data_IF_732118933838
#
_entry.id   IF_732118933838
#
_cell.length_a   1.000
_cell.length_b   1.000
_cell.length_c   1.000
_cell.angle_alpha   90.00
_cell.angle_beta   90.00
_cell.angle_gamma   90.00
#
_symmetry.space_group_name_H-M   'P 1'
#
loop_
_entity.id
_entity.type
_entity.pdbx_description
1 polymer ?
#
# COMPACT_ATOMS: atom_id res chain seq x y z
N UNK A 1 7.78 -2.81 -28.75
CA UNK A 1 7.88 -2.17 -27.53
C UNK A 1 7.46 -3.17 -26.41
N UNK A 2 8.32 -3.09 -25.34
CA UNK A 2 7.73 -4.18 -23.91
C UNK A 2 6.18 -2.97 -23.33
N UNK A 3 5.46 -4.33 -22.73
CA UNK A 3 4.59 -3.29 -21.92
C UNK A 3 5.06 -2.96 -20.49
N UNK A 4 5.39 -2.58 -20.33
CA UNK A 4 5.40 -1.96 -18.89
C UNK A 4 4.20 -1.24 -17.70
N UNK A 5 3.14 -1.03 -18.25
CA UNK A 5 2.26 -1.09 -17.25
C UNK A 5 1.44 -2.62 -16.67
N UNK A 6 1.24 -2.78 -15.87
CA UNK A 6 1.12 -4.21 -15.10
C UNK A 6 -0.43 -4.25 -15.86
N UNK A 7 -1.32 -3.62 -15.54
CA UNK A 7 -2.84 -3.69 -16.61
C UNK A 7 -2.70 -3.78 -17.68
N UNK A 8 -1.71 -3.92 -18.50
CA UNK A 8 -1.80 -4.10 -19.84
C UNK A 8 -1.78 -5.43 -20.53
N UNK A 9 -1.02 -6.14 -18.99
CA UNK A 9 -0.28 -7.37 -19.34
C UNK A 9 -1.83 -8.72 -19.02
N UNK A 10 -1.16 -9.67 -19.73
CA UNK A 10 -2.28 -11.12 -18.77
C UNK A 10 -1.61 -11.55 -17.89
N UNK A 11 -1.89 -12.60 -16.87
CA UNK A 11 -1.18 -12.94 -15.70
C UNK A 11 -0.07 -13.92 -16.08
N UNK A 12 0.04 -14.18 -17.23
CA UNK A 12 1.65 -14.99 -18.01
C UNK A 12 2.03 -14.13 -18.50
N UNK A 13 2.28 -12.93 -18.65
CA UNK A 13 2.94 -11.78 -19.13
C UNK A 13 3.41 -10.79 -17.83
N UNK A 14 2.71 -11.16 -16.80
CA UNK A 14 2.72 -10.53 -15.77
C UNK A 14 3.89 -11.53 -14.79
N UNK A 15 3.39 -12.47 -14.52
CA UNK A 15 4.52 -13.53 -14.22
C UNK A 15 6.15 -13.32 -15.10
N UNK A 16 5.99 -13.30 -15.85
CA UNK A 16 7.38 -13.48 -16.79
C UNK A 16 8.27 -11.92 -16.12
N UNK A 17 6.83 -10.74 -16.13
CA UNK A 17 7.84 -9.47 -15.50
C UNK A 17 8.14 -9.58 -13.99
N UNK A 18 7.31 -10.33 -13.54
CA UNK A 18 7.95 -10.02 -11.58
C UNK A 18 9.14 -11.31 -11.46
N UNK A 19 9.63 -12.46 -12.56
CA UNK A 19 10.64 -12.72 -12.60
C UNK A 19 11.96 -12.17 -13.03
N UNK A 20 12.01 -11.20 -13.44
CA UNK A 20 12.76 -10.32 -14.33
C UNK A 20 13.03 -8.98 -13.46
N UNK A 21 11.83 -8.54 -12.75
CA UNK A 21 11.99 -6.89 -12.23
C UNK A 21 12.06 -7.03 -10.48
N UNK A 22 13.35 -6.74 -10.19
CA UNK A 22 13.77 -6.09 -8.48
C UNK A 22 12.98 -5.22 -8.56
N UNK A 23 12.46 -4.57 -9.17
CA UNK A 23 12.12 -2.58 -8.71
C UNK A 23 10.43 -2.81 -9.67
N UNK A 24 9.87 -2.26 -8.72
CA UNK A 24 8.41 -1.44 -9.65
C UNK A 24 7.92 -0.39 -8.78
N UNK A 25 7.23 0.77 -10.38
CA UNK A 25 6.65 1.89 -9.79
C UNK A 25 5.53 1.60 -9.16
N UNK A 26 4.86 2.30 -7.69
CA UNK A 26 3.63 2.14 -7.68
C UNK A 26 3.29 3.38 -7.65
N UNK A 27 2.20 4.43 -8.91
CA UNK A 27 2.04 5.73 -8.85
C UNK A 27 0.90 5.74 -7.29
N UNK A 28 0.78 6.24 -6.45
CA UNK A 28 0.21 7.07 -5.38
C UNK A 28 -0.31 8.63 -5.20
N UNK A 29 -1.92 8.71 -5.18
CA UNK A 29 -2.35 9.99 -5.94
C UNK A 29 -3.80 9.98 -4.77
N UNK A 30 -4.43 11.14 -4.91
CA UNK A 30 -5.78 11.34 -3.36
C UNK A 30 -6.52 12.08 -4.31
N UNK A 31 -7.63 12.06 -3.56
CA UNK A 31 -8.58 12.84 -4.64
C UNK A 31 -9.02 14.22 -3.42
N UNK A 32 -9.02 15.14 -3.67
CA UNK A 32 -8.94 16.53 -3.05
C UNK A 32 -9.25 17.95 -3.67
N UNK A 33 -9.45 19.10 -2.75
CA UNK A 33 -9.57 20.13 -3.61
C UNK A 33 -8.32 20.75 -3.82
N UNK A 34 -8.57 21.66 -4.74
CA UNK A 34 -7.54 22.31 -5.58
C UNK A 34 -7.34 23.58 -5.73
N UNK A 35 -8.37 24.49 -5.24
CA UNK A 35 -9.04 25.59 -5.80
C UNK A 35 -9.64 24.91 -6.98
N UNK A 36 -9.62 25.88 -7.94
CA UNK A 36 -10.56 26.04 -9.45
C UNK A 36 -10.13 25.14 -10.43
N UNK A 37 -9.19 23.86 -9.60
CA UNK A 37 -8.52 22.64 -11.18
C UNK A 37 -9.14 21.20 -10.70
N UNK A 38 -9.14 20.29 -11.07
CA UNK A 38 -9.75 19.20 -10.67
C UNK A 38 -9.04 18.19 -9.82
N UNK A 39 -9.96 17.62 -9.14
CA UNK A 39 -9.98 16.60 -7.80
C UNK A 39 -9.05 15.87 -8.65
N UNK A 40 -9.18 15.24 -9.25
CA UNK A 40 -8.26 13.87 -9.16
C UNK A 40 -7.02 14.50 -9.98
N UNK A 41 -6.41 15.57 -9.89
CA UNK A 41 -5.11 16.20 -10.41
C UNK A 41 -4.11 15.37 -9.93
N UNK A 42 -4.28 15.33 -8.42
CA UNK A 42 -2.89 14.46 -8.04
C UNK A 42 -2.23 12.93 -8.25
N UNK A 43 -3.75 11.90 -8.70
CA UNK A 43 -3.97 10.71 -9.17
C UNK A 43 -3.58 11.04 -10.96
N UNK A 44 -4.10 11.43 -11.56
CA UNK A 44 -3.40 12.22 -12.88
C UNK A 44 -2.39 12.56 -13.24
N UNK A 45 -1.95 13.27 -12.32
CA UNK A 45 0.09 13.88 -12.68
C UNK A 45 0.89 12.68 -12.51
N UNK A 46 0.47 11.73 -11.06
CA UNK A 46 1.39 10.85 -11.14
C UNK A 46 1.39 10.11 -11.86
N UNK A 47 -0.25 9.59 -12.37
CA UNK A 47 -0.21 8.16 -13.49
C UNK A 47 0.70 8.47 -14.82
N UNK A 48 0.77 10.00 -14.87
CA UNK A 48 1.32 10.05 -16.35
C UNK A 48 2.84 9.95 -16.15
N UNK A 49 3.27 10.59 -15.03
CA UNK A 49 4.66 10.09 -14.92
C UNK A 49 5.32 8.79 -14.43
N UNK A 50 5.13 8.28 -13.56
CA UNK A 50 4.83 6.85 -13.50
C UNK A 50 5.10 6.41 -14.76
N UNK A 51 4.05 6.22 -15.54
CA UNK A 51 3.73 5.82 -16.96
C UNK A 51 5.59 6.44 -17.87
N UNK A 52 5.33 7.81 -18.29
CA UNK A 52 6.63 8.41 -19.01
C UNK A 52 7.63 7.65 -17.78
N UNK A 53 8.11 7.52 -17.24
CA UNK A 53 9.10 6.87 -16.10
C UNK A 53 9.66 5.66 -16.62
N UNK A 54 8.28 4.81 -16.77
CA UNK A 54 8.18 3.15 -16.81
C UNK A 54 8.64 2.77 -18.05
N UNK A 55 8.10 3.94 -19.19
CA UNK A 55 8.42 4.22 -21.08
C UNK A 55 9.98 4.53 -20.96
N UNK A 56 10.58 5.21 -20.33
CA UNK A 56 11.92 5.29 -20.53
C UNK A 56 12.95 4.37 -19.89
N UNK A 57 12.27 3.63 -18.60
CA UNK A 57 13.36 3.29 -18.05
C UNK A 57 13.27 1.49 -18.23
N UNK A 58 11.83 1.52 -18.67
CA UNK A 58 11.45 0.05 -18.77
C UNK A 58 11.30 -1.34 -17.65
N UNK A 59 11.13 -0.27 -16.14
CA UNK A 59 10.31 -0.52 -14.99
C UNK A 59 9.07 -0.82 -15.49
N UNK A 60 8.41 -2.19 -14.56
CA UNK A 60 6.89 -2.22 -14.63
C UNK A 60 6.22 -0.94 -13.16
N UNK A 61 5.27 -0.40 -14.08
CA UNK A 61 4.40 0.62 -13.42
C UNK A 61 2.78 -0.23 -12.40
N UNK A 62 2.27 -0.21 -11.28
CA UNK A 62 1.45 -0.44 -11.21
C UNK A 62 0.47 0.11 -11.31
N UNK A 63 -0.94 -0.44 -10.78
CA UNK A 63 -1.87 0.75 -11.33
C UNK A 63 -1.87 1.89 -10.30
N UNK A 64 -2.33 3.02 -10.89
CA UNK A 64 -2.70 4.16 -9.70
C UNK A 64 -3.36 3.99 -8.53
N UNK A 65 -3.21 4.07 -7.22
CA UNK A 65 -4.10 3.50 -5.58
C UNK A 65 -4.46 5.61 -5.83
N UNK A 66 -5.64 5.65 -6.31
CA UNK A 66 -6.21 6.98 -6.70
C UNK A 66 -6.74 7.70 -5.68
N UNK A 67 -7.02 7.06 -4.06
CA UNK A 67 -7.24 7.34 -2.88
C UNK A 67 -6.14 7.34 -1.91
N UNK A 68 -6.01 8.26 -0.84
CA UNK A 68 -5.30 8.21 0.06
C UNK A 68 -6.34 8.90 1.24
N UNK A 69 -4.62 9.24 2.31
CA UNK A 69 -5.29 10.17 3.56
C UNK A 69 -5.15 11.84 3.35
N UNK A 70 -6.51 12.67 3.06
CA UNK A 70 -6.42 13.89 3.30
C UNK A 70 -7.44 14.32 3.80
N UNK A 71 -7.09 14.33 4.96
CA UNK A 71 -8.75 14.80 6.65
C UNK A 71 -8.32 16.28 6.64
N UNK A 72 -7.48 17.14 6.21
CA UNK A 72 -7.35 18.57 6.46
C UNK A 72 -8.16 19.30 4.92
N UNK A 73 -8.47 18.11 4.18
CA UNK A 73 -9.31 18.52 3.04
C UNK A 73 -11.05 18.45 3.18
N UNK A 74 -11.27 17.58 3.85
CA UNK A 74 -12.55 16.65 4.33
C UNK A 74 -13.98 17.97 3.75
N UNK A 75 -13.64 18.96 3.91
CA UNK A 75 -14.38 19.90 4.37
C UNK A 75 -14.96 20.69 3.10
N UNK A 76 -13.95 19.99 2.16
CA UNK A 76 -14.44 20.82 0.79
C UNK A 76 -15.07 19.27 -0.30
N UNK A 77 -16.76 19.70 -0.85
CA UNK A 77 -17.15 19.09 -1.20
C UNK A 77 -16.48 18.53 -2.90
N UNK A 78 -16.52 16.86 -2.21
CA UNK A 78 -16.13 16.01 -3.74
C UNK A 78 -14.90 15.26 -2.87
N UNK A 79 -13.74 16.08 -1.37
CA UNK A 79 -13.00 15.41 -0.93
C UNK A 79 -12.97 13.71 -0.53
N UNK A 80 -12.05 13.04 -1.16
CA UNK A 80 -12.50 11.97 -0.57
C UNK A 80 -11.15 11.68 0.23
N UNK A 81 -11.37 11.12 1.44
CA UNK A 81 -10.13 10.94 2.29
C UNK A 81 -10.73 9.53 3.13
N UNK A 82 -9.32 8.34 2.66
CA UNK A 82 -9.20 7.22 3.30
C UNK A 82 -8.31 7.53 4.82
N UNK A 83 -9.24 6.40 5.86
CA UNK A 83 -8.51 6.85 7.32
C UNK A 83 -7.15 6.00 6.93
N UNK A 84 -6.41 6.99 7.93
CA UNK A 84 -4.42 6.94 8.19
C UNK A 84 -3.91 5.35 8.12
N UNK A 85 -4.96 4.46 9.04
CA UNK A 85 -4.14 3.13 9.75
C UNK A 85 -4.83 2.39 7.81
N UNK A 86 -6.07 2.86 7.71
CA UNK A 86 -6.92 1.83 6.37
C UNK A 86 -5.90 1.77 5.27
N UNK A 87 -5.34 2.88 4.58
CA UNK A 87 -4.64 3.03 3.58
C UNK A 87 -3.24 3.03 3.70
N UNK A 88 -2.46 3.26 4.85
CA UNK A 88 -1.49 2.77 5.26
C UNK A 88 -1.42 1.11 5.16
N UNK A 89 -2.48 0.15 5.54
CA UNK A 89 -2.15 -1.08 5.77
C UNK A 89 -2.62 -1.76 4.04
N UNK A 90 -3.35 -1.10 3.17
CA UNK A 90 -3.72 -0.84 1.85
C UNK A 90 -1.90 -0.92 0.64
N UNK A 91 -1.44 0.06 1.58
CA UNK A 91 0.13 0.38 0.60
C UNK A 91 1.25 -0.91 0.84
N UNK A 92 1.08 -1.11 2.36
CA UNK A 92 1.64 -2.60 2.62
C UNK A 92 1.38 -3.92 2.30
N UNK A 93 0.01 -3.94 2.07
CA UNK A 93 -0.52 -5.12 1.33
C UNK A 93 -0.17 -5.32 -0.17
N UNK A 94 -0.14 -4.10 -1.25
CA UNK A 94 0.00 -4.08 -2.35
C UNK A 94 1.74 -4.31 -2.78
N UNK A 95 2.55 -3.64 -1.56
CA UNK A 95 3.68 -3.78 -1.97
C UNK A 95 4.12 -5.23 -1.29
N UNK A 96 3.49 -5.53 -0.21
CA UNK A 96 4.17 -7.10 0.20
C UNK A 96 3.92 -8.21 -1.07
N UNK A 97 2.64 -8.28 -2.24
CA UNK A 97 2.77 -8.90 -2.94
C UNK A 97 3.14 -8.64 -4.25
N UNK A 98 3.82 -7.54 -4.19
CA UNK A 98 4.78 -7.57 -5.24
C UNK A 98 6.23 -8.23 -4.93
N UNK A 99 6.40 -8.05 -3.63
CA UNK A 99 7.88 -8.85 -3.20
C UNK A 99 7.74 -10.54 -2.95
N UNK A 100 6.57 -10.97 -3.29
CA UNK A 100 6.14 -12.45 -3.06
C UNK A 100 5.56 -12.70 -4.80
N UNK A 101 6.15 -13.29 -5.35
CA UNK A 101 5.74 -13.71 -6.42
C UNK A 101 4.81 -15.51 -6.22
N UNK A 102 3.93 -15.51 -5.33
CA UNK A 102 2.93 -16.03 -5.25
C UNK A 102 2.92 -16.86 -6.88
N UNK A 103 3.71 -17.72 -7.15
CA UNK A 103 3.76 -18.97 -8.59
C UNK A 103 4.08 -19.72 -8.14
N UNK A 104 2.96 -20.76 -7.34
CA UNK A 104 2.97 -21.69 -6.70
C UNK A 104 2.67 -22.71 -8.46
N UNK A 105 3.69 -23.81 -8.04
CA UNK A 105 3.57 -25.07 -9.40
C UNK A 105 2.29 -25.10 -10.71
N UNK A 106 1.88 -24.62 -11.64
CA UNK A 106 1.17 -24.51 -12.62
C UNK A 106 0.60 -25.80 -12.55
N UNK A 107 -0.79 -26.40 -12.11
CA UNK A 107 -1.60 -27.72 -12.05
C UNK A 107 -2.41 -27.73 -10.46
N UNK A 108 -2.05 -26.80 -9.73
CA UNK A 108 -3.27 -26.67 -8.54
C UNK A 108 -4.85 -25.57 -8.52
N UNK A 109 -5.43 -25.85 -9.28
CA UNK A 109 -6.75 -24.99 -9.30
C UNK A 109 -7.42 -25.14 -8.44
N UNK A 110 -6.95 -24.14 -7.33
CA UNK A 110 -7.48 -23.65 -5.90
C UNK A 110 -6.62 -22.48 -5.48
N UNK A 111 -7.28 -21.44 -5.50
CA UNK A 111 -7.30 -20.50 -4.72
C UNK A 111 -6.87 -20.02 -3.46
N UNK A 112 -5.86 -20.74 -2.94
CA UNK A 112 -5.52 -21.42 -2.00
C UNK A 112 -4.05 -21.80 -1.37
N UNK A 113 -3.49 -21.50 -2.73
CA UNK A 113 -1.91 -21.98 -1.97
C UNK A 113 -1.17 -20.74 -2.42
N UNK A 114 -1.82 -19.47 -2.40
CA UNK A 114 -1.14 -18.36 -1.45
C UNK A 114 -0.51 -17.68 -0.36
N UNK A 115 -0.73 -18.77 0.67
CA UNK A 115 -0.24 -18.21 1.43
C UNK A 115 0.41 -19.26 2.36
N UNK A 116 1.92 -19.04 2.56
CA UNK A 116 2.68 -19.55 3.10
C UNK A 116 4.00 -17.75 3.11
N UNK A 117 4.05 -17.30 3.79
CA UNK A 117 5.70 -16.05 3.94
C UNK A 117 6.43 -17.29 4.77
N UNK A 118 6.96 -17.79 3.94
CA UNK A 118 8.59 -18.41 4.65
C UNK A 118 9.63 -17.38 4.28
N UNK A 119 9.07 -16.20 5.50
CA UNK A 119 10.02 -14.66 6.02
C UNK A 119 10.84 -15.82 6.87
N UNK A 120 12.35 -16.49 6.22
CA UNK A 120 13.34 -16.66 7.82
C UNK A 120 13.72 -15.23 8.01
N UNK A 121 13.23 -14.61 9.29
CA UNK A 121 13.61 -13.58 10.24
C UNK A 121 12.75 -13.10 10.58
N UNK A 122 12.26 -13.29 12.09
CA UNK A 122 11.70 -12.92 12.95
C UNK A 122 10.31 -11.67 12.97
N UNK A 123 9.47 -12.22 13.12
CA UNK A 123 8.60 -11.24 14.42
C UNK A 123 7.26 -11.46 13.96
N UNK A 124 6.68 -12.38 15.22
CA UNK A 124 5.20 -12.42 15.37
C UNK A 124 4.08 -12.63 14.30
N UNK A 125 3.30 -13.73 14.52
CA UNK A 125 2.25 -14.53 14.32
C UNK A 125 0.75 -13.42 14.35
N UNK A 126 -0.02 -13.02 13.67
CA UNK A 126 -1.53 -13.20 13.36
C UNK A 126 -1.64 -12.70 12.42
N UNK A 127 -2.17 -13.59 11.49
CA UNK A 127 -3.60 -13.70 10.53
C UNK A 127 -3.82 -14.89 10.32
N UNK A 128 -5.33 -14.96 10.91
CA UNK A 128 -6.15 -15.62 11.17
C UNK A 128 -7.19 -15.91 9.96
N UNK A 129 -6.83 -17.74 9.54
CA UNK A 129 -8.22 -17.98 8.36
C UNK A 129 -9.02 -18.09 8.94
N UNK A 130 -10.24 -17.71 7.65
CA UNK A 130 -11.71 -16.82 8.43
C UNK A 130 -12.57 -18.25 8.10
N UNK A 131 -12.64 -19.54 7.92
CA UNK A 131 -12.68 -20.94 8.15
C UNK A 131 -12.98 -21.84 9.30
N UNK A 132 -12.40 -21.86 10.44
CA UNK A 132 -12.25 -22.44 11.66
C UNK A 132 -12.90 -21.78 12.89
N UNK A 133 -13.88 -22.37 13.21
CA UNK A 133 -14.35 -22.12 14.35
C UNK A 133 -13.96 -22.45 15.22
N UNK A 134 -14.39 -21.28 16.96
CA UNK A 134 -14.50 -20.83 17.89
C UNK A 134 -13.59 -21.59 19.19
N UNK A 135 -13.15 -21.20 19.89
CA UNK A 135 -13.08 -21.41 21.05
C UNK A 135 -11.82 -21.70 21.96
N UNK A 136 -11.04 -21.30 22.72
CA UNK A 136 -10.78 -20.07 23.66
C UNK A 136 -9.29 -19.69 23.93
N UNK A 137 -9.67 -18.69 24.62
CA UNK A 137 -8.86 -18.20 25.59
C UNK A 137 -7.32 -18.18 26.19
N UNK A 138 -6.43 -17.27 26.67
CA UNK A 138 -6.16 -16.65 27.57
C UNK A 138 -5.23 -15.63 27.45
N UNK A 139 -5.56 -14.60 27.79
CA UNK A 139 -4.58 -13.30 28.58
C UNK A 139 -3.54 -13.89 29.34
N UNK A 140 -2.12 -13.63 28.47
CA UNK A 140 -1.06 -13.00 29.41
C UNK A 140 0.09 -11.80 28.96
N UNK A 141 -0.04 -10.95 29.96
CA UNK A 141 0.36 -9.75 29.78
C UNK A 141 1.64 -9.65 28.91
N UNK A 142 1.89 -8.50 27.93
CA UNK A 142 3.47 -7.77 27.48
C UNK A 142 3.00 -6.78 27.57
N UNK A 143 3.59 -5.72 28.20
CA UNK A 143 3.54 -4.26 28.65
C UNK A 143 4.05 -4.14 27.37
N UNK A 144 3.12 -2.77 26.92
CA UNK A 144 4.02 -1.77 26.12
C UNK A 144 4.46 -0.45 27.02
N UNK A 145 6.14 -0.32 26.06
CA UNK A 145 6.63 0.51 27.03
C UNK A 145 5.96 2.01 26.44
N UNK A 146 5.51 2.32 27.85
CA UNK A 146 4.32 3.73 27.72
C UNK A 146 5.67 5.13 26.46
N UNK A 147 4.70 5.37 25.81
CA UNK A 147 5.32 6.72 25.01
C UNK A 147 5.17 7.51 26.12
N UNK A 148 6.10 7.92 26.45
CA UNK A 148 6.31 9.55 27.13
C UNK A 148 6.22 10.44 25.77
N UNK A 149 4.73 11.32 26.16
CA UNK A 149 4.88 12.41 25.10
C UNK A 149 6.21 13.60 25.78
N UNK A 150 6.88 14.51 24.91
CA UNK A 150 7.93 15.54 25.38
C UNK A 150 6.67 16.34 26.51
N UNK A 151 6.71 16.75 27.25
CA UNK A 151 5.86 17.77 27.78
C UNK A 151 6.30 19.29 27.35
N UNK A 152 5.34 20.54 26.70
CA UNK A 152 5.13 21.10 26.11
C UNK A 152 6.59 22.17 27.40
N UNK A 153 7.72 22.34 27.39
CA UNK A 153 8.58 23.74 27.79
C UNK A 153 8.01 25.36 27.76
N UNK A 154 7.55 25.08 29.25
CA UNK A 154 7.10 26.48 29.42
C UNK A 154 7.74 27.76 29.33
N UNK A 155 8.50 28.05 27.70
CA UNK A 155 9.11 29.37 27.05
C UNK A 155 8.34 30.52 27.37
N UNK A 156 8.34 31.09 28.91
CA UNK A 156 8.37 32.53 28.74
C UNK A 156 8.83 33.07 27.56
N UNK A 157 7.98 33.85 26.49
CA UNK A 157 8.04 35.13 26.02
C UNK A 157 7.80 36.23 26.51
N UNK A 158 8.28 36.82 27.07
CA UNK A 158 8.47 38.38 27.47
C UNK A 158 7.67 39.03 26.14
N UNK A 159 6.67 39.92 26.83
CA UNK A 159 6.25 41.13 26.25
C UNK A 159 7.31 42.34 25.84
N UNK A 160 7.58 42.21 24.39
CA UNK A 160 8.30 43.68 23.71
C UNK A 160 7.49 43.36 22.47
#
# INVERSE_FOLDING_TARGET
MRKHRLQDMSWMEAEEAFKRADTVIVPVGTLHAHGPIPIGIDARSVEKLADEVGRRTGLMVLPVLAYGENDKMKHYPGTITIDQHLIEAVYTAVTAATTTPCFGPAGRHGASACWSPSWNGAASRRLSCHSCSRKAISRRSLALPSWRSPSPSTGRRSRT
#
